data_IF_127719865998
#
_entry.id   IF_127719865998
#
_cell.length_a   1.000
_cell.length_b   1.000
_cell.length_c   1.000
_cell.angle_alpha   90.00
_cell.angle_beta   90.00
_cell.angle_gamma   90.00
#
_symmetry.space_group_name_H-M   'P 1'
#
loop_
_entity.id
_entity.type
_entity.pdbx_description
1 polymer ?
#
# COMPACT_ATOMS: atom_id res chain seq x y z
N UNK A 1 -8.16 -9.85 -4.64
CA UNK A 1 -7.47 -10.54 -3.64
C UNK A 1 -5.91 -10.27 -4.01
N UNK A 2 -5.34 -9.60 -4.91
CA UNK A 2 -4.44 -9.47 -6.11
C UNK A 2 -3.30 -8.22 -5.19
N UNK A 3 -3.28 -7.53 -4.62
CA UNK A 3 -2.82 -6.39 -4.66
C UNK A 3 -1.63 -6.54 -3.28
N UNK A 4 -1.87 -7.32 -2.44
CA UNK A 4 -0.95 -7.95 -1.53
C UNK A 4 -0.33 -9.16 -1.39
N UNK A 5 -0.38 -9.61 -2.19
CA UNK A 5 0.73 -10.94 -2.84
C UNK A 5 1.16 -10.05 -4.13
N UNK A 6 0.98 -8.85 -5.17
CA UNK A 6 1.82 -8.35 -5.97
C UNK A 6 2.80 -7.10 -4.86
N UNK A 7 2.48 -6.80 -3.85
CA UNK A 7 3.75 -6.25 -3.73
C UNK A 7 4.65 -7.10 -2.54
N UNK A 8 4.48 -8.44 -2.33
CA UNK A 8 4.97 -9.18 -1.79
C UNK A 8 6.09 -10.31 -3.12
N UNK A 9 5.67 -10.13 -4.21
CA UNK A 9 6.54 -10.12 -5.24
C UNK A 9 7.55 -9.63 -6.03
N UNK A 10 6.76 -8.10 -5.86
CA UNK A 10 7.11 -6.69 -6.69
C UNK A 10 7.14 -5.70 -5.79
N UNK A 11 7.40 -5.06 -4.50
CA UNK A 11 7.26 -4.29 -3.79
C UNK A 11 7.39 -2.86 -4.36
N UNK A 12 8.11 -2.56 -5.49
CA UNK A 12 8.39 -1.39 -5.85
C UNK A 12 7.50 -1.11 -7.29
N UNK A 13 6.93 -1.87 -8.17
CA UNK A 13 6.78 -2.37 -9.58
C UNK A 13 5.07 -2.59 -9.19
N UNK A 14 4.70 -2.49 -10.64
CA UNK A 14 3.01 -3.33 -10.77
C UNK A 14 1.81 -2.20 -10.33
N UNK A 15 0.48 -2.63 -9.84
CA UNK A 15 -0.20 -2.05 -10.08
C UNK A 15 -0.70 -0.76 -9.01
N UNK A 16 -1.40 -0.34 -9.04
CA UNK A 16 -1.69 1.50 -7.84
C UNK A 16 -0.94 2.12 -8.08
N UNK A 17 -0.21 2.55 -9.14
CA UNK A 17 1.25 3.38 -9.10
C UNK A 17 1.97 3.28 -7.47
N UNK A 18 3.03 2.55 -7.57
CA UNK A 18 3.80 2.34 -6.43
C UNK A 18 4.65 3.94 -6.33
N UNK A 19 4.93 4.28 -5.29
CA UNK A 19 5.28 6.07 -5.41
C UNK A 19 5.57 5.61 -3.66
N UNK A 20 7.38 5.98 -4.21
CA UNK A 20 8.39 6.43 -2.62
C UNK A 20 7.59 7.42 -2.19
N UNK A 21 7.41 7.55 -0.88
CA UNK A 21 7.40 9.05 -0.42
C UNK A 21 8.53 9.38 0.56
N UNK A 22 8.33 10.86 0.68
CA UNK A 22 9.77 11.49 0.93
C UNK A 22 9.51 12.21 1.95
N UNK A 23 10.21 13.29 2.67
CA UNK A 23 10.16 14.21 3.94
C UNK A 23 10.49 12.87 5.25
N UNK A 24 9.05 13.34 6.23
CA UNK A 24 8.90 12.52 7.39
C UNK A 24 8.74 10.96 6.96
N UNK A 25 8.46 10.71 6.16
CA UNK A 25 7.57 9.44 5.58
C UNK A 25 8.35 8.88 4.32
N UNK A 26 9.87 9.38 4.73
CA UNK A 26 11.15 8.70 3.73
C UNK A 26 11.70 7.25 3.78
N UNK A 27 11.41 6.22 2.96
CA UNK A 27 11.65 4.75 3.18
C UNK A 27 10.36 4.09 3.33
N UNK A 28 9.57 4.70 3.16
CA UNK A 28 8.16 4.52 2.78
C UNK A 28 7.56 4.72 1.50
N UNK A 29 6.30 3.38 1.26
CA UNK A 29 5.89 3.24 -0.40
C UNK A 29 4.36 3.35 -0.15
N UNK A 30 3.83 4.21 -1.33
CA UNK A 30 2.42 4.28 -1.13
C UNK A 30 1.56 3.58 -2.40
N UNK A 31 0.47 2.76 -2.49
CA UNK A 31 0.01 2.32 -3.64
C UNK A 31 -1.72 2.51 -3.21
N UNK A 32 -2.21 2.56 -4.51
CA UNK A 32 -3.18 3.11 -4.70
C UNK A 32 -4.25 1.98 -4.68
N UNK A 33 -5.21 1.35 -3.87
CA UNK A 33 -6.28 0.75 -3.18
C UNK A 33 -7.31 1.27 -4.72
N UNK A 34 -7.65 2.30 -4.42
CA UNK A 34 -8.52 2.82 -5.20
C UNK A 34 -8.69 4.28 -5.41
N UNK A 35 -9.81 5.12 -5.83
CA UNK A 35 -9.32 6.51 -6.42
C UNK A 35 -9.01 7.18 -5.37
N UNK A 36 -9.51 6.80 -3.72
CA UNK A 36 -9.66 7.41 -2.23
C UNK A 36 -8.82 6.71 -1.61
N UNK A 37 -8.43 5.32 -1.42
CA UNK A 37 -7.58 4.92 -0.58
C UNK A 37 -6.25 4.49 -1.09
N UNK A 38 -5.53 4.33 0.32
CA UNK A 38 -4.07 4.17 -0.24
C UNK A 38 -3.27 3.35 1.11
N UNK A 39 -2.63 2.30 0.30
CA UNK A 39 -2.07 1.32 1.13
C UNK A 39 -0.55 2.03 1.44
N UNK A 40 -0.12 1.93 2.39
CA UNK A 40 1.36 2.52 2.91
C UNK A 40 2.28 0.93 3.33
N UNK A 41 3.37 0.93 2.45
CA UNK A 41 4.35 -0.46 3.36
C UNK A 41 5.67 0.42 3.26
N UNK A 42 6.55 -0.44 4.04
CA UNK A 42 8.37 0.16 3.70
C UNK A 42 8.47 -1.42 3.60
N UNK A 43 9.45 -1.84 2.86
CA UNK A 43 10.54 -2.62 2.02
C UNK A 43 11.54 -2.76 3.58
N UNK A 44 11.91 -4.12 4.06
CA UNK A 44 13.06 -4.22 4.69
C UNK A 44 13.84 -5.65 4.48
N UNK A 45 15.01 -5.97 5.03
CA UNK A 45 15.56 -6.92 4.50
C UNK A 45 14.96 -8.45 4.79
N UNK A 46 14.23 -8.83 5.49
CA UNK A 46 13.86 -9.45 6.93
C UNK A 46 12.33 -9.62 6.37
N UNK A 47 11.43 -8.13 6.31
CA UNK A 47 10.17 -8.69 5.90
C UNK A 47 9.61 -6.96 5.60
N UNK A 48 8.31 -7.55 5.04
CA UNK A 48 7.68 -6.39 4.35
C UNK A 48 6.56 -6.07 5.45
N UNK A 49 6.72 -4.71 5.87
CA UNK A 49 5.61 -4.10 7.05
C UNK A 49 4.33 -3.28 6.02
N UNK A 50 2.98 -3.75 6.22
CA UNK A 50 2.10 -2.91 5.68
C UNK A 50 1.10 -2.67 6.34
N UNK A 51 1.31 -1.10 6.15
CA UNK A 51 0.19 0.01 7.23
C UNK A 51 -1.32 0.60 6.17
N UNK A 52 -2.26 -0.26 6.60
CA UNK A 52 -3.50 0.05 6.03
C UNK A 52 -3.85 1.55 6.77
N UNK A 53 -3.21 2.48 6.24
CA UNK A 53 -4.09 4.04 7.24
C UNK A 53 -5.51 4.57 7.01
N UNK A 54 -6.12 3.77 5.58
CA UNK A 54 -7.78 3.94 5.53
C UNK A 54 -8.09 2.72 4.39
N UNK A 55 -9.05 1.96 5.31
CA UNK A 55 -9.86 1.20 4.32
C UNK A 55 -11.38 1.37 4.46
N UNK A 56 -12.04 2.71 3.69
CA UNK A 56 -13.05 3.14 3.24
C UNK A 56 -14.51 1.80 3.12
N UNK A 57 -15.02 1.35 4.08
CA UNK A 57 -16.40 0.37 3.31
C UNK A 57 -17.00 1.42 4.32
N UNK A 58 -17.81 1.32 2.87
CA UNK A 58 -19.55 1.35 3.09
C UNK A 58 -19.85 0.29 3.34
N UNK A 59 -20.02 -0.48 5.09
CA UNK A 59 -20.96 -0.86 5.90
C UNK A 59 -22.58 -0.50 5.78
N UNK A 60 -22.80 0.20 4.77
CA UNK A 60 -24.33 0.73 5.06
C UNK A 60 -25.07 -0.85 3.91
N UNK A 61 -24.85 -2.06 4.53
CA UNK A 61 -26.10 -3.39 4.04
C UNK A 61 -26.52 -3.45 5.09
N UNK A 62 -27.33 -2.79 5.70
CA UNK A 62 -28.64 -3.19 6.08
C UNK A 62 -29.77 -1.98 6.59
#
# INVERSE_FOLDING_TARGET
MILLDEISENPEFGTGEPEQLKGSLSGYWSRRINKKDRLIYRINDVEIIIFILSAKGHYDDK
#
